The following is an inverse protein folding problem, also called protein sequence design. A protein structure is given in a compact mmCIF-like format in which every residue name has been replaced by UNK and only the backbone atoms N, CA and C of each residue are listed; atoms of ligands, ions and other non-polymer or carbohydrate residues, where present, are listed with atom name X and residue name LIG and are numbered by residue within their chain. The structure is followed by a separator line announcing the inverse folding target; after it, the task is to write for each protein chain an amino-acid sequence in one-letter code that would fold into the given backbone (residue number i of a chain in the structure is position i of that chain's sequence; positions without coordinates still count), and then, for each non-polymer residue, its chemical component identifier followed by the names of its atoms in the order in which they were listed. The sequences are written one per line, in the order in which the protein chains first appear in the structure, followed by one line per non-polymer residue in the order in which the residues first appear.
data_IF_148122385777
#
_entry.id   IF_148122385777
#
_cell.length_a   1.000
_cell.length_b   1.000
_cell.length_c   1.000
_cell.angle_alpha   90.00
_cell.angle_beta   90.00
_cell.angle_gamma   90.00
#
_symmetry.space_group_name_H-M   'P 1'
#
loop_
_entity.id
_entity.type
_entity.pdbx_description
1 polymer ?
#
# COMPACT_ATOMS: atom_id res chain seq x y z
N UNK A 1 4.12 33.95 -11.67
CA UNK A 1 3.94 35.39 -11.89
C UNK A 1 4.73 36.47 -12.15
N UNK A 2 4.78 37.00 -12.93
CA UNK A 2 5.98 38.10 -13.50
C UNK A 2 5.45 39.38 -13.39
N UNK A 3 6.63 40.04 -13.11
CA UNK A 3 6.59 41.65 -12.79
C UNK A 3 7.26 42.12 -13.53
N UNK A 4 6.49 42.97 -14.37
CA UNK A 4 7.48 43.67 -16.06
C UNK A 4 7.06 45.50 -15.05
N UNK A 5 8.41 45.91 -15.03
CA UNK A 5 8.96 47.32 -15.17
C UNK A 5 9.59 48.03 -15.78
N UNK A 6 8.44 49.00 -16.56
CA UNK A 6 8.85 49.69 -17.92
C UNK A 6 9.38 51.30 -17.10
N UNK A 7 10.53 51.38 -17.96
CA UNK A 7 11.19 53.01 -17.66
C UNK A 7 11.60 53.49 -18.95
N UNK A 8 11.06 54.73 -19.17
CA UNK A 8 10.78 55.44 -20.37
C UNK A 8 11.53 56.95 -20.04
N UNK A 9 12.71 57.26 -20.85
CA UNK A 9 13.51 58.15 -20.50
C UNK A 9 12.81 59.24 -21.94
N UNK A 10 13.00 60.27 -21.87
CA UNK A 10 12.74 61.56 -22.71
C UNK A 10 14.43 61.77 -23.10
N UNK A 11 14.56 60.85 -24.13
CA UNK A 11 15.96 61.10 -24.79
C UNK A 11 16.06 61.97 -25.64
N UNK A 12 15.21 63.08 -26.02
CA UNK A 12 14.37 64.09 -26.81
C UNK A 12 15.27 65.19 -26.31
N UNK A 13 14.51 66.62 -26.98
CA UNK A 13 14.76 67.62 -26.38
C UNK A 13 13.40 68.39 -26.73
N UNK A 14 12.68 67.98 -26.66
CA UNK A 14 11.00 68.76 -25.94
C UNK A 14 10.04 68.08 -25.06
N UNK A 15 9.21 68.15 -24.41
CA UNK A 15 8.33 67.88 -23.51
C UNK A 15 7.57 66.92 -24.14
N UNK A 16 7.60 65.85 -23.23
CA UNK A 16 6.54 64.89 -23.95
C UNK A 16 5.68 64.81 -22.49
N UNK A 17 4.35 64.21 -23.02
CA UNK A 17 3.23 64.39 -22.19
C UNK A 17 2.17 63.21 -22.69
N UNK A 18 1.16 63.01 -21.81
CA UNK A 18 0.33 62.02 -21.79
C UNK A 18 1.23 60.73 -22.54
N UNK A 19 2.15 60.50 -21.31
CA UNK A 19 3.42 59.13 -21.67
C UNK A 19 1.83 57.49 -21.02
N UNK A 20 1.68 56.58 -22.15
CA UNK A 20 0.93 55.12 -21.93
C UNK A 20 1.83 54.29 -22.95
N UNK A 21 1.21 52.76 -22.11
CA UNK A 21 2.83 51.60 -22.76
C UNK A 21 1.36 51.01 -23.08
N UNK A 22 1.49 50.55 -24.67
CA UNK A 22 0.68 49.30 -24.97
C UNK A 22 1.70 48.06 -24.83
N UNK A 23 0.98 47.11 -24.29
CA UNK A 23 2.13 45.26 -24.21
C UNK A 23 0.75 44.22 -24.39
N UNK A 24 1.16 43.80 -25.67
CA UNK A 24 -0.23 42.96 -26.26
C UNK A 24 0.42 41.38 -25.62
N UNK A 25 1.30 40.98 -24.86
CA UNK A 25 1.71 39.61 -24.33
C UNK A 25 1.19 40.12 -23.14
N UNK A 26 1.27 40.66 -21.99
CA UNK A 26 0.80 40.79 -20.97
C UNK A 26 -0.75 41.58 -21.06
N UNK A 27 -1.49 41.96 -22.00
CA UNK A 27 -2.59 42.36 -22.23
C UNK A 27 -3.24 43.07 -21.50
N UNK A 28 -1.96 44.60 -21.74
CA UNK A 28 -2.12 46.49 -21.25
C UNK A 28 -1.96 46.70 -22.57
N UNK A 29 -3.05 48.24 -22.15
CA UNK A 29 -3.36 48.90 -22.89
C UNK A 29 -3.54 50.11 -22.37
N UNK A 30 -2.96 51.15 -22.65
CA UNK A 30 -3.06 52.98 -22.36
C UNK A 30 -2.39 52.67 -20.62
N UNK A 31 -1.66 52.18 -20.33
CA UNK A 31 -0.77 51.73 -18.66
C UNK A 31 -0.34 52.89 -18.96
N UNK A 32 -0.26 54.20 -17.74
CA UNK A 32 0.15 55.56 -17.71
C UNK A 32 1.45 55.12 -17.48
N UNK A 33 2.58 56.32 -17.71
CA UNK A 33 3.81 56.11 -17.03
C UNK A 33 3.76 57.27 -15.83
N UNK A 34 4.64 57.05 -14.72
CA UNK A 34 4.37 58.18 -13.97
C UNK A 34 5.85 58.72 -13.63
N UNK A 35 6.36 60.24 -13.75
CA UNK A 35 5.45 60.78 -14.32
C UNK A 35 4.82 60.83 -15.56
N UNK A 36 3.70 61.41 -15.84
CA UNK A 36 2.91 61.33 -17.26
C UNK A 36 3.16 62.31 -17.73
N UNK A 37 4.54 63.41 -17.62
CA UNK A 37 4.86 64.27 -18.30
C UNK A 37 6.31 64.21 -17.80
N UNK A 38 7.56 64.08 -19.21
CA UNK A 38 8.98 63.74 -19.01
C UNK A 38 9.43 65.39 -20.00
N UNK A 39 10.12 65.87 -19.28
CA UNK A 39 10.70 67.10 -19.81
C UNK A 39 12.15 66.48 -20.08
N UNK A 40 13.20 66.87 -20.73
CA UNK A 40 14.77 66.34 -21.84
C UNK A 40 15.12 66.08 -20.17
N UNK A 41 15.57 64.59 -20.73
CA UNK A 41 16.27 63.53 -20.03
C UNK A 41 15.71 63.37 -18.25
N UNK A 42 14.55 63.46 -18.57
CA UNK A 42 13.76 62.86 -17.01
C UNK A 42 13.28 61.48 -17.43
N UNK A 43 13.25 60.72 -16.39
CA UNK A 43 12.29 59.43 -16.53
C UNK A 43 11.02 59.09 -15.58
N UNK A 44 10.18 58.30 -16.51
CA UNK A 44 9.44 58.39 -15.69
C UNK A 44 9.48 56.52 -15.40
N UNK A 45 8.33 55.80 -15.16
CA UNK A 45 7.98 54.44 -15.07
C UNK A 45 6.62 53.94 -14.70
N UNK A 46 6.61 52.40 -15.21
CA UNK A 46 5.18 52.05 -15.06
C UNK A 46 5.48 50.53 -14.74
N UNK A 47 4.64 49.72 -13.85
CA UNK A 47 4.62 48.46 -12.78
C UNK A 47 3.58 47.90 -13.77
N UNK A 48 3.23 46.29 -14.29
CA UNK A 48 2.62 45.63 -14.44
C UNK A 48 3.06 43.90 -13.90
N UNK A 49 2.00 43.10 -13.82
CA UNK A 49 1.58 41.74 -13.66
C UNK A 49 1.02 40.71 -14.97
N UNK A 50 2.37 39.82 -14.79
CA UNK A 50 1.62 38.95 -15.92
C UNK A 50 1.66 37.33 -15.30
N UNK A 51 0.48 36.88 -15.72
CA UNK A 51 0.18 34.93 -14.70
C UNK A 51 1.03 34.41 -16.59
N UNK A 52 1.51 33.97 -15.27
CA UNK A 52 2.28 32.77 -16.53
C UNK A 52 1.13 31.60 -16.69
N UNK A 53 0.92 30.87 -18.11
CA UNK A 53 -0.34 30.52 -18.05
C UNK A 53 0.93 29.15 -19.13
N UNK A 54 -0.66 28.01 -18.91
CA UNK A 54 0.36 26.27 -19.60
C UNK A 54 0.74 26.47 -20.93
N UNK A 55 0.47 27.68 -21.84
CA UNK A 55 1.53 27.52 -23.20
C UNK A 55 2.71 28.17 -23.12
N UNK A 56 3.00 28.89 -21.95
CA UNK A 56 4.04 29.56 -21.92
C UNK A 56 5.12 28.56 -21.42
N UNK A 57 4.49 27.58 -20.17
CA UNK A 57 5.46 26.79 -19.78
C UNK A 57 5.70 25.83 -20.69
N UNK A 58 4.99 24.85 -21.52
CA UNK A 58 4.83 24.44 -22.66
C UNK A 58 6.23 25.01 -23.71
N UNK A 59 5.70 26.78 -23.78
CA UNK A 59 6.95 26.88 -24.96
C UNK A 59 8.52 26.91 -24.59
N UNK A 60 8.69 26.89 -22.82
CA UNK A 60 10.00 27.17 -22.50
C UNK A 60 9.92 28.44 -21.71
N UNK A 61 9.13 29.43 -22.51
CA UNK A 61 9.79 30.82 -22.57
C UNK A 61 8.73 31.82 -22.25
N UNK A 62 8.68 33.13 -21.61
CA UNK A 62 7.57 34.63 -22.10
C UNK A 62 8.58 35.31 -22.83
N UNK A 63 8.39 35.72 -23.85
CA UNK A 63 9.09 36.54 -24.81
C UNK A 63 8.04 37.79 -24.77
N UNK A 64 8.48 38.98 -23.86
CA UNK A 64 7.46 40.34 -24.54
C UNK A 64 8.46 41.38 -24.86
N UNK A 65 7.49 42.41 -25.31
CA UNK A 65 7.98 43.64 -26.08
C UNK A 65 6.77 44.79 -25.98
N UNK A 66 6.94 45.67 -25.43
CA UNK A 66 5.92 46.93 -24.87
C UNK A 66 6.41 48.08 -26.52
N UNK A 67 5.51 48.87 -26.21
CA UNK A 67 5.31 50.19 -27.02
C UNK A 67 5.10 51.32 -25.99
N UNK A 68 5.73 52.55 -25.82
CA UNK A 68 5.38 53.27 -25.31
C UNK A 68 5.19 54.52 -26.19
N UNK A 69 3.78 55.14 -26.02
CA UNK A 69 3.66 56.42 -26.96
C UNK A 69 3.48 57.76 -26.16
N UNK A 70 3.55 58.96 -26.39
CA UNK A 70 3.81 59.87 -25.86
C UNK A 70 3.60 61.15 -27.04
N UNK A 71 2.98 62.35 -26.06
CA UNK A 71 2.22 63.31 -27.21
C UNK A 71 3.08 64.78 -27.35
N UNK A 72 3.46 65.19 -27.82
CA UNK A 72 4.67 66.11 -28.23
C UNK A 72 4.10 67.64 -28.73
N UNK A 73 4.71 69.04 -28.22
CA UNK A 73 4.52 70.36 -28.42
C UNK A 73 6.03 70.82 -28.85
N UNK A 74 6.04 71.95 -29.83
CA UNK A 74 6.73 72.81 -30.26
C UNK A 74 7.27 73.70 -29.47
N UNK A 75 8.46 74.53 -29.16
CA UNK A 75 8.64 75.31 -28.39
C UNK A 75 7.35 77.28 -28.82
N UNK A 76 6.55 76.84 -29.03
CA UNK A 76 5.26 78.03 -29.61
C UNK A 76 4.05 77.28 -28.44
N UNK A 77 4.44 75.50 -28.38
CA UNK A 77 3.13 74.90 -27.83
C UNK A 77 2.04 74.34 -28.81
N UNK A 78 2.43 74.58 -30.34
CA UNK A 78 2.01 74.16 -31.21
C UNK A 78 1.91 72.20 -31.00
N UNK A 79 1.04 71.46 -31.45
CA UNK A 79 1.39 69.54 -31.18
C UNK A 79 1.84 69.47 -32.03
N UNK A 80 2.89 68.82 -31.71
CA UNK A 80 3.56 67.73 -32.76
C UNK A 80 2.92 66.41 -33.18
N UNK A 81 3.35 65.41 -34.13
CA UNK A 81 3.07 63.97 -34.11
C UNK A 81 3.54 63.68 -32.84
N UNK A 82 2.48 62.90 -32.61
CA UNK A 82 3.06 61.62 -30.58
C UNK A 82 4.24 60.59 -31.55
N UNK A 83 5.50 60.60 -30.31
CA UNK A 83 6.37 59.72 -30.55
C UNK A 83 6.56 57.86 -30.20
N UNK A 84 6.87 57.40 -30.40
CA UNK A 84 6.55 56.35 -29.88
C UNK A 84 7.93 54.99 -30.67
N UNK A 85 7.91 54.25 -29.51
CA UNK A 85 9.30 53.29 -29.11
C UNK A 85 8.83 52.08 -28.69
N UNK A 86 9.71 50.83 -29.26
CA UNK A 86 9.50 49.87 -28.30
C UNK A 86 10.47 49.09 -27.51
N UNK A 87 10.36 49.03 -26.64
CA UNK A 87 10.78 48.44 -25.71
C UNK A 87 12.31 47.10 -25.50
N UNK A 88 13.46 47.89 -24.86
CA UNK A 88 14.45 47.24 -25.50
C UNK A 88 14.64 45.90 -24.12
N UNK A 89 15.45 45.25 -24.12
CA UNK A 89 16.15 43.76 -22.97
C UNK A 89 17.34 44.49 -22.20
N UNK A 90 17.23 45.30 -21.56
CA UNK A 90 18.88 45.97 -20.99
C UNK A 90 20.10 45.17 -20.33
N UNK A 91 19.63 43.85 -20.54
CA UNK A 91 20.14 42.52 -19.96
C UNK A 91 20.47 41.85 -21.23
N UNK A 92 20.17 41.87 -22.48
CA UNK A 92 20.35 41.30 -24.00
C UNK A 92 21.96 42.43 -24.68
N UNK A 93 22.89 41.31 -24.54
CA UNK A 93 23.94 42.48 -25.45
C UNK A 93 23.71 42.37 -26.78
N UNK A 94 22.71 41.49 -27.70
CA UNK A 94 22.35 41.69 -28.70
C UNK A 94 22.53 43.30 -29.24
N UNK A 95 21.81 43.91 -28.56
CA UNK A 95 21.28 45.47 -29.09
C UNK A 95 20.72 45.37 -30.76
N UNK A 96 19.66 44.58 -30.78
CA UNK A 96 19.16 44.94 -32.18
C UNK A 96 18.47 45.97 -32.21
N UNK A 97 19.05 46.90 -33.15
CA UNK A 97 18.58 48.13 -33.82
C UNK A 97 17.82 47.91 -35.08
N UNK A 98 16.61 47.28 -35.23
CA UNK A 98 15.99 46.87 -36.55
C UNK A 98 14.95 48.43 -36.99
N UNK A 99 14.63 49.40 -36.54
CA UNK A 99 14.09 50.24 -37.40
C UNK A 99 15.19 52.12 -38.11
N UNK A 100 16.37 51.08 -37.20
CA UNK A 100 17.51 52.34 -37.42
C UNK A 100 17.90 53.53 -36.75
N UNK A 101 16.68 54.31 -36.00
CA UNK A 101 16.23 55.31 -35.31
C UNK A 101 17.12 55.36 -34.10
N UNK A 102 18.52 54.82 -33.71
CA UNK A 102 19.23 54.57 -32.76
C UNK A 102 19.51 54.46 -31.61
N UNK A 103 18.45 53.36 -30.96
CA UNK A 103 18.23 52.53 -29.61
C UNK A 103 18.12 51.08 -30.22
N UNK A 104 17.98 50.41 -28.89
CA UNK A 104 17.86 48.85 -29.32
C UNK A 104 16.14 48.24 -29.49
N UNK A 105 15.34 47.11 -29.86
CA UNK A 105 14.23 46.69 -29.66
C UNK A 105 14.92 45.52 -29.12
N UNK A 106 15.62 44.72 -28.09
CA UNK A 106 15.26 43.18 -27.95
C UNK A 106 14.54 43.10 -26.94
N UNK A 107 13.53 41.80 -27.34
CA UNK A 107 12.48 41.41 -26.84
C UNK A 107 12.80 40.92 -25.59
N UNK A 108 12.21 41.00 -24.45
CA UNK A 108 12.46 40.59 -22.77
C UNK A 108 12.23 38.92 -22.60
N UNK A 109 13.24 37.88 -22.89
CA UNK A 109 13.04 36.60 -22.52
C UNK A 109 13.31 36.09 -21.46
N UNK A 110 11.89 35.69 -20.62
CA UNK A 110 11.87 35.22 -19.09
C UNK A 110 11.66 33.36 -19.71
N UNK A 111 12.65 32.90 -19.66
CA UNK A 111 12.91 31.09 -19.49
C UNK A 111 12.45 30.60 -18.29
N UNK A 112 11.60 29.21 -19.11
CA UNK A 112 10.71 28.81 -17.80
C UNK A 112 11.56 27.54 -18.12
N UNK A 113 11.79 26.91 -16.56
CA UNK A 113 12.23 25.94 -16.51
C UNK A 113 11.33 24.42 -16.57
N UNK A 114 11.36 24.16 -17.34
CA UNK A 114 10.03 22.78 -17.39
C UNK A 114 10.69 21.69 -16.27
N UNK A 115 9.64 21.56 -15.34
CA UNK A 115 9.75 20.66 -14.54
C UNK A 115 8.17 19.31 -14.99
N UNK A 116 8.96 18.19 -15.14
CA UNK A 116 8.15 16.54 -16.01
C UNK A 116 8.53 15.80 -13.84
N UNK A 117 7.62 16.08 -12.83
CA UNK A 117 7.69 14.89 -12.14
C UNK A 117 6.29 14.86 -11.98
N UNK A 118 6.40 13.65 -11.43
CA UNK A 118 4.64 12.91 -10.80
C UNK A 118 4.97 12.44 -9.02
N UNK A 119 4.10 12.45 -8.75
CA UNK A 119 4.64 11.44 -6.62
C UNK A 119 3.18 10.68 -6.71
N UNK A 120 3.52 9.43 -6.49
CA UNK A 120 2.20 8.06 -6.61
C UNK A 120 2.64 7.93 -4.88
N UNK A 121 1.12 8.03 -4.22
CA UNK A 121 0.74 7.22 -3.11
C UNK A 121 -0.16 6.07 -3.13
N UNK A 122 0.35 5.64 -2.69
CA UNK A 122 -0.69 4.13 -2.35
C UNK A 122 -1.14 3.98 -1.08
N UNK A 123 -2.57 3.78 -0.18
CA UNK A 123 -3.28 3.69 0.51
C UNK A 123 -3.67 1.76 0.75
N UNK A 124 -3.67 0.73 1.46
CA UNK A 124 -4.50 -0.31 1.54
C UNK A 124 -5.17 -0.29 2.65
N UNK A 125 -6.87 -1.41 2.61
CA UNK A 125 -7.35 -1.05 3.52
C UNK A 125 -7.72 -3.04 3.70
N UNK A 126 -7.62 -3.37 4.43
CA UNK A 126 -7.82 -4.84 4.79
C UNK A 126 -9.24 -4.73 5.06
N UNK A 127 -9.89 -5.74 4.07
CA UNK A 127 -11.19 -6.04 4.21
C UNK A 127 -11.96 -7.77 4.38
N UNK A 128 -12.18 -7.62 5.71
CA UNK A 128 -12.55 -9.07 5.97
C UNK A 128 -14.32 -9.59 5.24
N UNK A 129 -13.90 -10.29 4.39
CA UNK A 129 -14.60 -10.60 3.11
C UNK A 129 -16.38 -11.38 3.72
N UNK A 130 -15.93 -12.05 4.93
CA UNK A 130 -16.86 -13.34 5.58
C UNK A 130 -17.52 -12.84 6.33
N UNK A 131 -16.77 -11.40 7.37
CA UNK A 131 -17.63 -11.20 9.03
C UNK A 131 -17.05 -11.74 9.66
N UNK A 132 -16.38 -13.07 9.64
CA UNK A 132 -16.16 -13.82 10.99
C UNK A 132 -15.25 -13.29 11.78
N UNK A 133 -14.40 -12.20 11.70
CA UNK A 133 -13.44 -11.70 12.73
C UNK A 133 -12.31 -12.55 12.80
N UNK A 134 -11.76 -13.20 11.43
CA UNK A 134 -10.52 -14.00 11.69
C UNK A 134 -10.05 -13.87 10.15
N UNK A 135 -8.59 -14.37 9.68
CA UNK A 135 -8.11 -13.72 8.69
C UNK A 135 -8.44 -14.76 8.33
N UNK A 136 -8.62 -14.98 6.75
CA UNK A 136 -9.02 -16.02 5.89
C UNK A 136 -8.36 -16.07 4.39
N UNK A 137 -7.93 -17.27 3.83
CA UNK A 137 -8.05 -17.34 2.71
C UNK A 137 -9.32 -16.52 2.11
N UNK A 138 -9.03 -15.73 1.30
CA UNK A 138 -10.18 -15.22 0.06
C UNK A 138 -10.49 -13.69 0.78
N UNK A 139 -10.18 -12.98 2.20
CA UNK A 139 -9.98 -12.07 2.33
C UNK A 139 -9.11 -10.64 1.82
N UNK A 140 -9.06 -9.79 1.41
CA UNK A 140 -8.85 -9.06 0.88
C UNK A 140 -7.77 -7.63 1.24
N UNK A 141 -6.84 -6.81 0.24
CA UNK A 141 -6.77 -5.82 0.82
C UNK A 141 -7.61 -4.40 -0.64
N UNK A 142 -8.56 -3.95 0.09
CA UNK A 142 -8.29 -2.67 -1.31
C UNK A 142 -7.27 -1.55 -1.55
N UNK A 143 -6.66 -1.43 -2.31
CA UNK A 143 -5.52 -0.49 -2.88
C UNK A 143 -6.56 0.63 -3.62
N UNK A 144 -5.58 2.34 -3.18
CA UNK A 144 -6.24 3.24 -3.58
C UNK A 144 -4.28 3.97 -4.29
N UNK A 145 -4.86 4.05 -5.64
CA UNK A 145 -3.35 4.80 -5.96
C UNK A 145 -3.64 6.27 -6.33
N UNK A 146 -2.94 7.08 -5.72
CA UNK A 146 -2.70 8.56 -6.39
C UNK A 146 -1.94 9.19 -6.67
N UNK A 147 -1.89 9.79 -7.65
CA UNK A 147 -1.02 9.83 -8.43
C UNK A 147 -0.76 11.34 -8.88
N UNK A 148 -0.44 11.89 -8.53
CA UNK A 148 0.04 13.96 -8.19
C UNK A 148 0.57 14.57 -9.26
N UNK A 149 0.53 15.22 -10.10
CA UNK A 149 1.64 16.27 -10.70
C UNK A 149 2.27 17.29 -9.98
N UNK A 150 3.14 16.88 -9.64
CA UNK A 150 4.10 17.93 -8.76
C UNK A 150 5.01 18.82 -9.84
N UNK A 151 5.11 18.36 -10.88
CA UNK A 151 5.36 19.57 -12.14
C UNK A 151 4.67 20.42 -12.51
N UNK A 152 5.04 21.59 -13.62
CA UNK A 152 4.77 22.19 -14.59
C UNK A 152 4.51 21.96 -15.94
N UNK A 153 4.27 20.91 -15.76
CA UNK A 153 3.40 20.53 -17.09
C UNK A 153 2.64 19.30 -17.18
N UNK A 154 1.86 19.16 -18.60
CA UNK A 154 0.72 18.34 -18.46
C UNK A 154 1.33 16.80 -18.24
N UNK A 155 0.94 15.84 -17.48
CA UNK A 155 1.06 14.52 -17.87
C UNK A 155 -0.23 13.65 -18.01
N UNK A 156 0.34 12.91 -19.67
CA UNK A 156 -0.91 12.19 -19.90
C UNK A 156 -0.44 10.62 -20.08
N UNK A 157 -1.70 9.86 -20.27
CA UNK A 157 -1.10 8.21 -20.68
C UNK A 157 -0.88 8.05 -18.94
N UNK A 158 -1.44 8.36 -17.93
CA UNK A 158 -0.37 7.37 -16.41
C UNK A 158 -1.30 6.75 -16.58
N UNK A 159 -0.68 5.29 -16.14
CA UNK A 159 -1.37 4.04 -16.05
C UNK A 159 -0.41 3.48 -14.48
N UNK A 160 -0.65 2.80 -13.82
CA UNK A 160 -0.04 2.12 -12.80
C UNK A 160 0.45 0.73 -12.81
N UNK A 161 1.51 0.26 -12.82
CA UNK A 161 1.80 -0.83 -12.90
C UNK A 161 2.19 -1.54 -11.02
N UNK A 162 1.48 -2.80 -11.03
CA UNK A 162 2.15 -3.69 -9.46
C UNK A 162 1.94 -4.65 -9.92
N UNK A 163 3.19 -5.55 -9.68
CA UNK A 163 3.47 -6.84 -9.61
C UNK A 163 3.00 -7.72 -8.39
N UNK A 164 2.90 -7.52 -7.25
CA UNK A 164 2.35 -7.92 -6.28
C UNK A 164 0.93 -8.49 -6.49
N UNK A 165 0.71 -7.39 -6.81
CA UNK A 165 -1.09 -7.61 -7.11
C UNK A 165 -1.60 -8.21 -8.63
N UNK A 166 -0.53 -8.69 -9.41
CA UNK A 166 -0.54 -8.70 -10.87
C UNK A 166 -0.84 -7.68 -11.77
N UNK A 167 -1.14 -6.34 -11.79
CA UNK A 167 -1.45 -5.21 -12.49
C UNK A 167 -0.28 -5.11 -13.34
N UNK A 168 -0.92 -4.32 -14.71
CA UNK A 168 -0.10 -4.03 -15.61
C UNK A 168 -1.09 -2.69 -16.57
N UNK A 169 -0.71 -1.71 -16.64
CA UNK A 169 -1.29 -0.64 -17.71
C UNK A 169 -2.73 -0.26 -16.48
N UNK A 170 -3.32 -0.83 -15.25
CA UNK A 170 -3.86 0.34 -14.92
C UNK A 170 -4.18 1.59 -14.86
N UNK A 171 -5.63 2.15 -15.25
CA UNK A 171 -5.64 3.39 -15.92
C UNK A 171 -5.82 4.59 -14.58
N UNK A 172 -5.46 5.45 -14.85
CA UNK A 172 -5.83 6.76 -13.25
C UNK A 172 -6.36 7.54 -14.13
N UNK A 173 -7.64 8.33 -13.24
CA UNK A 173 -8.33 9.06 -13.56
C UNK A 173 -8.56 10.33 -12.34
N UNK A 174 -8.89 11.41 -13.25
CA UNK A 174 -8.74 12.00 -14.31
C UNK A 174 -7.34 11.49 -15.30
N UNK A 175 -7.37 11.73 -16.64
CA UNK A 175 -6.46 11.73 -17.54
C UNK A 175 -6.67 12.70 -18.50
N UNK A 176 -5.58 13.72 -19.03
CA UNK A 176 -4.47 14.17 -18.63
C UNK A 176 -4.86 14.49 -17.05
N UNK A 177 -3.29 14.50 -16.14
CA UNK A 177 -3.05 15.24 -14.95
C UNK A 177 -2.83 16.97 -15.59
N UNK A 178 -3.34 17.97 -14.96
CA UNK A 178 -2.70 18.84 -14.73
C UNK A 178 -2.00 19.57 -13.70
N UNK A 179 -1.08 20.49 -14.17
CA UNK A 179 -0.03 20.55 -13.04
C UNK A 179 -0.81 20.90 -11.72
N UNK A 180 -0.60 20.02 -10.47
CA UNK A 180 -1.15 20.79 -8.98
C UNK A 180 -2.58 19.90 -8.82
N UNK A 181 -2.26 19.08 -9.84
CA UNK A 181 -3.89 18.27 -10.57
C UNK A 181 -3.54 16.95 -9.20
N UNK A 182 -4.18 15.76 -9.44
CA UNK A 182 -3.96 14.70 -8.86
C UNK A 182 -5.25 13.83 -9.74
N UNK A 183 -4.46 12.28 -10.27
CA UNK A 183 -5.59 11.70 -10.49
C UNK A 183 -5.34 10.25 -9.45
N UNK A 184 -6.71 9.32 -9.61
CA UNK A 184 -6.53 7.90 -8.93
C UNK A 184 -6.90 6.94 -9.63
N UNK A 185 -6.36 5.49 -8.94
CA UNK A 185 -6.44 4.01 -9.64
C UNK A 185 -7.10 3.31 -8.08
N UNK A 186 -7.60 2.18 -8.48
CA UNK A 186 -8.23 1.16 -7.01
C UNK A 186 -8.30 -0.25 -7.78
N UNK A 187 -7.92 -0.77 -6.84
CA UNK A 187 -7.48 -2.01 -7.22
C UNK A 187 -7.54 -3.54 -5.91
N UNK A 188 -7.78 -4.56 -5.75
CA UNK A 188 -7.53 -5.77 -4.48
C UNK A 188 -7.17 -6.35 -4.67
N UNK A 189 -6.52 -6.45 -3.65
CA UNK A 189 -5.92 -8.32 -3.73
C UNK A 189 -6.34 -9.32 -2.82
N UNK A 190 -6.15 -9.97 -3.20
CA UNK A 190 -6.96 -11.92 -2.87
C UNK A 190 -6.51 -11.99 -1.23
N UNK A 191 -5.57 -12.30 -0.67
CA UNK A 191 -4.96 -12.87 0.67
C UNK A 191 -4.35 -14.51 0.25
N UNK A 192 -4.23 -15.00 -0.35
CA UNK A 192 -3.32 -16.29 -0.04
C UNK A 192 -2.47 -16.86 1.09
N UNK A 193 -2.33 -18.40 0.96
CA UNK A 193 -2.09 -18.73 2.45
C UNK A 193 -0.54 -18.40 2.69
N UNK A 194 0.21 -17.96 1.75
CA UNK A 194 1.62 -17.71 2.13
C UNK A 194 1.18 -16.14 2.97
N UNK A 195 0.82 -15.68 1.98
CA UNK A 195 0.50 -13.64 2.58
C UNK A 195 0.31 -14.23 4.53
N UNK A 196 -0.45 -14.57 4.46
CA UNK A 196 -0.99 -15.13 6.06
C UNK A 196 -0.06 -15.83 6.69
N UNK A 197 0.69 -17.23 6.39
CA UNK A 197 1.82 -17.44 6.93
C UNK A 197 2.92 -16.26 7.16
N UNK A 198 3.37 -15.38 6.26
CA UNK A 198 4.42 -14.17 6.35
C UNK A 198 3.60 -13.23 7.44
N UNK A 199 3.01 -13.20 7.78
CA UNK A 199 2.10 -12.23 8.79
C UNK A 199 1.64 -10.97 7.86
N UNK A 200 1.17 -10.82 6.88
CA UNK A 200 1.72 -9.38 6.27
C UNK A 200 1.70 -9.81 4.75
N UNK A 201 1.18 -8.25 3.96
CA UNK A 201 1.94 -8.37 2.31
C UNK A 201 2.07 -7.26 2.53
N UNK A 202 3.61 -6.31 1.96
CA UNK A 202 4.21 -5.44 1.87
C UNK A 202 4.36 -5.56 -0.14
N UNK A 203 3.83 -4.16 -0.45
CA UNK A 203 3.23 -3.95 -1.72
C UNK A 203 3.49 -2.29 -2.12
N UNK A 204 4.15 -2.25 -3.47
CA UNK A 204 4.86 -1.12 -4.27
C UNK A 204 4.46 -1.17 -5.53
N UNK A 205 4.16 -0.12 -6.02
CA UNK A 205 3.85 0.42 -7.45
C UNK A 205 4.65 0.86 -8.14
N UNK A 206 4.56 1.01 -9.46
CA UNK A 206 5.03 2.14 -10.46
C UNK A 206 3.87 3.08 -10.92
N UNK A 207 3.84 4.12 -10.68
CA UNK A 207 3.43 5.04 -11.81
C UNK A 207 3.80 5.67 -12.83
N UNK A 208 3.28 5.61 -14.44
CA UNK A 208 3.87 5.94 -15.57
C UNK A 208 2.85 6.55 -16.34
N UNK A 209 3.73 8.30 -16.76
CA UNK A 209 3.07 8.74 -17.72
C UNK A 209 3.70 9.34 -18.79
N UNK A 210 3.59 10.43 -19.44
CA UNK A 210 4.19 11.73 -20.25
C UNK A 210 3.83 12.99 -20.42
N UNK A 211 4.96 13.60 -20.47
CA UNK A 211 4.62 15.30 -20.53
C UNK A 211 5.36 15.27 -22.03
N UNK A 212 5.56 16.97 -22.30
CA UNK A 212 5.68 17.12 -23.40
C UNK A 212 7.44 16.97 -23.77
N UNK A 213 8.28 17.12 -22.55
CA UNK A 213 9.17 16.38 -22.94
C UNK A 213 10.19 15.51 -22.35
N UNK A 214 9.19 14.11 -22.17
CA UNK A 214 9.11 12.82 -22.44
C UNK A 214 8.49 11.90 -21.49
N UNK A 215 9.03 10.81 -20.92
CA UNK A 215 8.25 9.31 -19.54
C UNK A 215 8.68 10.43 -18.64
N UNK A 216 7.53 10.41 -17.71
CA UNK A 216 7.62 10.37 -16.19
C UNK A 216 7.30 9.12 -15.51
N UNK A 217 8.23 8.94 -14.55
CA UNK A 217 7.60 7.97 -13.70
C UNK A 217 7.91 8.31 -12.30
N UNK A 218 7.01 7.58 -11.19
CA UNK A 218 7.53 7.47 -9.86
C UNK A 218 7.15 6.22 -8.80
N UNK A 219 7.87 5.88 -7.98
CA UNK A 219 7.45 4.35 -7.39
C UNK A 219 6.84 4.70 -6.17
N UNK A 220 5.82 4.13 -5.90
CA UNK A 220 4.57 4.28 -4.69
C UNK A 220 5.57 4.55 -3.25
N UNK A 221 5.12 5.72 -2.75
CA UNK A 221 5.15 5.86 -1.51
C UNK A 221 3.66 5.48 -0.53
N UNK A 222 4.01 4.84 0.63
CA UNK A 222 2.45 4.89 1.30
C UNK A 222 1.98 6.11 1.87
N UNK A 223 1.08 5.74 2.07
CA UNK A 223 -0.40 6.77 2.01
C UNK A 223 -0.59 7.03 3.90
N UNK A 224 0.38 6.08 4.81
CA UNK A 224 0.74 6.18 6.38
C UNK A 224 1.59 6.75 6.55
N UNK A 225 1.10 8.18 7.13
CA UNK A 225 2.03 9.18 7.97
C UNK A 225 2.91 8.68 9.13
N UNK A 226 2.45 7.22 9.38
CA UNK A 226 2.98 6.75 10.62
C UNK A 226 4.23 6.10 10.05
N UNK A 227 4.82 6.13 8.92
CA UNK A 227 5.27 4.69 8.04
C UNK A 227 6.27 5.25 6.80
N UNK A 228 7.32 6.10 7.32
CA UNK A 228 7.82 7.11 5.89
C UNK A 228 9.18 6.74 6.09
N UNK A 229 9.61 4.97 6.21
CA UNK A 229 10.79 4.45 6.21
C UNK A 229 10.80 2.88 6.62
N UNK A 230 9.94 2.32 5.57
CA UNK A 230 9.47 0.98 6.35
C UNK A 230 10.39 0.08 5.77
N UNK A 231 11.17 0.37 4.94
CA UNK A 231 12.06 -1.30 4.45
C UNK A 231 13.58 -0.67 5.27
N UNK A 232 13.94 0.57 5.92
CA UNK A 232 14.77 1.10 6.10
C UNK A 232 15.99 1.21 5.49
N UNK A 233 15.62 2.17 4.10
CA UNK A 233 16.47 2.36 3.47
C UNK A 233 17.03 3.41 3.82
N UNK A 234 16.15 4.29 3.94
CA UNK A 234 16.47 5.71 4.25
C UNK A 234 15.94 7.08 2.99
N UNK A 235 15.42 6.46 1.84
CA UNK A 235 14.77 7.14 1.10
C UNK A 235 12.87 7.03 1.69
N UNK A 236 12.26 8.02 1.99
CA UNK A 236 11.36 8.36 2.63
C UNK A 236 10.22 8.75 1.25
N UNK A 237 10.64 8.51 0.13
CA UNK A 237 9.49 9.03 -0.79
C UNK A 237 8.99 7.54 -1.82
N UNK A 238 9.70 6.38 -1.12
CA UNK A 238 9.15 5.20 -2.32
C UNK A 238 9.12 4.04 -1.48
N UNK A 239 8.52 4.51 0.06
CA UNK A 239 8.53 3.39 0.85
C UNK A 239 6.81 2.27 0.02
N UNK A 240 7.32 1.00 1.12
CA UNK A 240 6.15 -0.09 0.35
C UNK A 240 5.03 -0.05 1.12
N UNK A 241 3.81 0.08 1.31
CA UNK A 241 2.09 0.00 1.65
C UNK A 241 3.04 -1.33 2.55
N UNK A 242 2.78 -1.46 3.98
CA UNK A 242 2.71 -2.46 4.40
C UNK A 242 1.33 -2.82 4.90
N UNK A 243 0.66 -3.96 5.01
CA UNK A 243 -0.59 -4.19 5.62
C UNK A 243 -0.12 -5.42 6.44
N UNK A 244 0.36 -5.27 7.33
CA UNK A 244 0.74 -6.20 8.41
C UNK A 244 -0.84 -6.99 8.79
N UNK A 245 -0.89 -8.41 9.05
CA UNK A 245 -2.19 -9.66 9.51
C UNK A 245 -1.28 -9.82 10.80
N UNK A 246 -2.34 -10.20 11.45
CA UNK A 246 -2.11 -10.60 13.08
C UNK A 246 -3.07 -12.15 12.88
N UNK A 247 -1.96 -13.07 12.05
CA UNK A 247 -3.12 -14.88 12.21
C UNK A 247 -2.88 -14.88 13.72
N UNK A 248 -3.77 -16.00 13.83
CA UNK A 248 -3.65 -16.83 15.36
C UNK A 248 -3.59 -18.35 14.76
N UNK A 249 -2.64 -19.12 15.36
CA UNK A 249 -1.74 -19.94 15.77
C UNK A 249 -2.48 -20.68 16.68
N UNK A 250 -3.26 -21.82 16.23
CA UNK A 250 -3.91 -22.96 17.30
C UNK A 250 -3.67 -24.16 16.75
N UNK A 251 -3.99 -25.30 17.56
CA UNK A 251 -4.17 -26.89 17.62
C UNK A 251 -4.88 -27.49 18.48
N UNK A 252 -6.07 -28.28 17.99
CA UNK A 252 -6.41 -28.88 18.92
C UNK A 252 -5.80 -30.57 18.81
N UNK A 253 -6.05 -31.48 19.71
CA UNK A 253 -5.69 -32.71 19.80
C UNK A 253 -7.26 -33.46 20.21
N UNK A 254 -7.80 -34.23 19.77
CA UNK A 254 -8.94 -35.50 20.25
C UNK A 254 -8.27 -36.72 19.67
N UNK A 255 -8.74 -37.61 21.28
CA UNK A 255 -8.34 -39.04 21.26
C UNK A 255 -9.59 -39.63 21.53
N UNK A 256 -9.63 -40.78 20.51
CA UNK A 256 -10.31 -41.88 20.74
C UNK A 256 -9.90 -43.18 21.38
N UNK A 257 -10.73 -43.99 21.48
CA UNK A 257 -10.27 -45.07 22.44
C UNK A 257 -11.22 -46.31 22.31
N UNK A 258 -11.64 -47.18 21.47
CA UNK A 258 -12.48 -48.34 20.88
C UNK A 258 -11.38 -49.93 21.16
N UNK A 259 -12.63 -50.30 22.27
CA UNK A 259 -12.05 -51.83 22.65
C UNK A 259 -12.03 -52.62 21.46
N UNK A 260 -11.10 -53.63 21.73
CA UNK A 260 -11.54 -54.94 20.59
C UNK A 260 -11.14 -56.02 21.53
N UNK A 261 -12.38 -57.00 21.22
CA UNK A 261 -12.03 -58.46 21.64
C UNK A 261 -11.46 -58.95 20.80
N UNK A 262 -10.26 -59.48 20.98
CA UNK A 262 -8.83 -59.53 19.79
C UNK A 262 -9.41 -61.60 19.74
N UNK A 263 -9.52 -62.15 21.12
CA UNK A 263 -9.57 -63.57 20.96
C UNK A 263 -11.30 -64.18 20.58
N UNK A 264 -11.98 -62.88 20.13
CA UNK A 264 -13.34 -63.41 20.06
C UNK A 264 -14.51 -64.32 20.93
N UNK A 265 -14.03 -64.26 22.09
CA UNK A 265 -14.83 -64.89 23.26
C UNK A 265 -16.22 -64.44 23.60
N UNK A 266 -15.95 -63.08 23.47
CA UNK A 266 -17.40 -62.15 24.01
C UNK A 266 -16.87 -61.30 25.06
N UNK A 267 -16.02 -61.47 26.14
CA UNK A 267 -15.44 -61.20 26.93
C UNK A 267 -14.50 -60.34 27.35
N UNK A 268 -14.48 -59.15 28.14
CA UNK A 268 -12.82 -58.69 28.59
C UNK A 268 -11.82 -59.21 28.93
N UNK A 269 -11.08 -59.11 28.21
CA UNK A 269 -9.90 -60.64 28.75
C UNK A 269 -8.44 -59.92 28.41
N UNK A 270 -7.85 -60.39 29.18
CA UNK A 270 -6.38 -59.99 29.18
C UNK A 270 -5.55 -60.24 28.11
N UNK A 271 -5.27 -59.50 26.89
CA UNK A 271 -4.45 -59.61 26.22
C UNK A 271 -5.43 -59.12 24.70
N UNK A 272 -6.37 -58.51 25.31
CA UNK A 272 -7.51 -57.69 24.37
C UNK A 272 -7.11 -56.30 24.00
N UNK A 273 -7.00 -55.74 22.66
CA UNK A 273 -6.74 -54.36 22.60
C UNK A 273 -7.72 -53.47 23.02
N UNK A 274 -6.98 -52.15 22.85
CA UNK A 274 -7.91 -50.77 22.27
C UNK A 274 -7.12 -50.23 21.57
N UNK A 275 -7.69 -49.61 19.96
CA UNK A 275 -7.62 -49.14 19.16
C UNK A 275 -7.62 -47.63 19.46
N UNK A 276 -6.28 -47.15 19.99
CA UNK A 276 -6.38 -45.28 19.99
C UNK A 276 -6.17 -44.99 18.40
N UNK A 277 -7.23 -43.84 18.30
CA UNK A 277 -7.23 -42.27 17.46
C UNK A 277 -6.91 -41.13 17.71
N UNK A 278 -5.84 -41.14 16.98
CA UNK A 278 -5.36 -39.65 17.74
C UNK A 278 -5.62 -38.26 16.50
N UNK A 279 -6.36 -37.58 16.40
CA UNK A 279 -6.45 -36.75 15.06
C UNK A 279 -6.03 -35.59 15.89
N UNK A 280 -4.83 -35.04 15.27
CA UNK A 280 -4.88 -33.49 15.67
C UNK A 280 -5.61 -32.25 14.37
N UNK A 281 -5.66 -30.83 14.48
CA UNK A 281 -6.43 -30.41 13.70
C UNK A 281 -5.90 -28.96 14.12
N UNK A 282 -5.68 -28.67 12.38
CA UNK A 282 -4.89 -27.04 12.68
C UNK A 282 -6.20 -26.20 13.35
N UNK A 283 -6.89 -25.53 14.04
CA UNK A 283 -7.67 -24.24 14.35
C UNK A 283 -7.64 -23.11 14.10
N UNK A 284 -5.97 -22.71 14.04
CA UNK A 284 -5.24 -21.61 13.78
C UNK A 284 -5.56 -21.09 12.43
N UNK A 285 -5.30 -20.25 11.74
CA UNK A 285 -5.11 -19.68 10.35
C UNK A 285 -3.91 -19.73 9.68
N UNK A 286 -2.75 -20.09 10.23
CA UNK A 286 -1.59 -20.36 9.68
C UNK A 286 -1.46 -21.86 9.65
N UNK A 287 -0.49 -22.24 8.39
CA UNK A 287 0.03 -23.54 8.20
C UNK A 287 0.76 -24.50 9.12
N UNK A 288 0.66 -24.99 9.60
CA UNK A 288 1.15 -26.40 10.89
C UNK A 288 2.38 -26.85 10.16
N UNK A 289 3.37 -27.06 10.42
CA UNK A 289 4.01 -28.31 9.91
C UNK A 289 4.91 -28.89 10.92
N UNK A 290 5.41 -30.26 10.70
CA UNK A 290 5.57 -31.29 11.76
C UNK A 290 5.20 -31.17 12.86
N UNK A 291 3.58 -31.87 12.23
CA UNK A 291 2.75 -32.14 13.74
C UNK A 291 2.89 -33.70 13.83
N UNK A 292 3.49 -33.73 15.62
CA UNK A 292 3.76 -35.05 15.88
C UNK A 292 2.66 -34.99 17.09
N UNK A 293 2.10 -36.50 17.65
CA UNK A 293 1.79 -36.71 18.59
C UNK A 293 2.74 -37.84 19.73
N UNK A 294 2.57 -37.57 21.08
CA UNK A 294 3.25 -38.21 21.88
C UNK A 294 1.68 -38.84 23.02
N UNK A 295 2.49 -39.67 23.22
CA UNK A 295 1.51 -41.05 23.95
C UNK A 295 2.00 -41.67 25.33
N UNK A 296 2.27 -41.71 26.50
CA UNK A 296 3.16 -42.21 27.40
C UNK A 296 2.73 -43.57 27.63
N UNK A 297 1.35 -43.72 27.52
CA UNK A 297 0.65 -45.27 27.89
C UNK A 297 0.81 -45.77 26.94
N UNK A 298 1.27 -45.56 25.76
CA UNK A 298 1.20 -46.37 24.57
C UNK A 298 2.77 -46.49 23.82
N UNK A 299 3.48 -45.57 25.00
CA UNK A 299 4.91 -45.50 24.40
C UNK A 299 5.50 -44.51 23.43
N UNK A 300 4.19 -43.92 22.98
CA UNK A 300 4.50 -43.09 21.59
C UNK A 300 5.43 -42.02 21.96
N UNK A 301 6.34 -41.18 21.15
CA UNK A 301 7.26 -40.45 21.70
C UNK A 301 7.04 -39.33 19.94
N UNK A 302 6.26 -38.36 20.28
CA UNK A 302 6.62 -37.48 18.44
C UNK A 302 6.85 -38.17 17.52
N UNK A 303 5.45 -38.84 17.80
CA UNK A 303 5.41 -39.67 16.10
C UNK A 303 4.75 -38.52 14.95
N UNK A 304 4.91 -38.49 13.82
CA UNK A 304 4.47 -37.74 12.85
C UNK A 304 2.84 -38.48 12.88
N UNK A 305 1.93 -37.28 12.32
CA UNK A 305 0.75 -37.51 11.82
C UNK A 305 0.87 -37.66 10.50
N UNK A 306 -0.58 -37.95 9.92
CA UNK A 306 -0.80 -38.39 8.47
C UNK A 306 -2.29 -37.25 8.21
N UNK A 307 -1.75 -36.49 7.06
CA UNK A 307 -0.61 -35.44 7.04
C UNK A 307 0.03 -35.42 8.31
N UNK A 308 1.57 -34.37 8.18
CA UNK A 308 2.03 -33.74 9.33
C UNK A 308 2.06 -32.40 8.71
N UNK A 309 1.75 -31.78 7.94
CA UNK A 309 1.41 -30.73 7.38
C UNK A 309 -0.29 -30.41 7.38
N UNK A 310 -0.35 -29.43 8.10
CA UNK A 310 -2.08 -28.81 7.83
C UNK A 310 -1.71 -27.53 8.03
N UNK A 311 -3.02 -26.94 6.46
CA UNK A 311 -3.53 -25.87 6.82
C UNK A 311 -4.74 -25.54 7.13
N UNK A 312 -5.27 -24.80 7.42
CA UNK A 312 -6.14 -24.28 8.07
C UNK A 312 -7.41 -24.52 8.00
N UNK A 313 -7.56 -25.25 9.35
CA UNK A 313 -8.70 -26.74 9.06
C UNK A 313 -9.21 -27.96 8.62
N UNK A 314 -7.21 -28.33 8.34
CA UNK A 314 -7.15 -29.64 7.95
C UNK A 314 -6.55 -30.83 9.25
N UNK A 315 -6.68 -31.69 8.99
CA UNK A 315 -6.34 -32.74 10.39
C UNK A 315 -5.27 -33.88 10.02
N UNK A 316 -4.66 -34.20 10.82
CA UNK A 316 -3.60 -35.29 10.96
C UNK A 316 -3.51 -35.94 11.83
N UNK A 317 -4.11 -37.37 11.49
CA UNK A 317 -4.43 -38.89 12.04
C UNK A 317 -2.77 -39.41 12.98
N UNK A 318 -2.85 -39.92 13.85
CA UNK A 318 -1.91 -41.28 13.55
C UNK A 318 -3.05 -42.55 14.83
N UNK A 319 -2.39 -43.37 14.83
CA UNK A 319 -3.12 -44.63 15.31
C UNK A 319 -2.77 -45.84 15.66
N UNK A 320 -3.09 -46.11 17.13
CA UNK A 320 -1.85 -46.89 17.68
C UNK A 320 -2.83 -48.07 18.89
N UNK A 321 -2.47 -49.31 19.22
CA UNK A 321 -3.07 -50.38 19.90
C UNK A 321 -2.00 -50.57 21.31
N UNK A 322 -3.02 -50.40 22.34
CA UNK A 322 -2.96 -51.00 24.04
C UNK A 322 -3.64 -52.38 24.28
N UNK A 323 -2.25 -52.61 24.58
CA UNK A 323 -2.59 -54.50 25.24
C UNK A 323 -3.05 -54.34 26.60
N UNK A 324 -4.38 -54.95 26.58
CA UNK A 324 -5.12 -54.75 28.09
C UNK A 324 -4.35 -55.71 28.93
N UNK A 325 -4.21 -55.27 30.18
CA UNK A 325 -3.77 -55.70 31.56
C UNK A 325 -5.08 -55.84 32.13
N UNK A 326 -4.93 -56.69 33.29
CA UNK A 326 -5.54 -57.46 34.74
C UNK A 326 -5.92 -55.73 35.58
N UNK A 327 -4.42 -54.82 36.03
CA UNK A 327 -5.14 -53.79 36.42
C UNK A 327 -6.07 -52.57 35.39
N UNK A 328 -6.21 -53.20 34.40
CA UNK A 328 -6.88 -51.95 33.61
C UNK A 328 -8.85 -52.64 34.04
N UNK A 329 -8.83 -53.77 33.79
CA UNK A 329 -9.73 -54.71 33.85
C UNK A 329 -10.08 -54.56 35.58
N UNK A 330 -9.45 -54.54 36.75
CA UNK A 330 -10.03 -54.20 38.06
C UNK A 330 -10.22 -53.06 37.99
N UNK A 331 -9.59 -51.66 37.39
CA UNK A 331 -9.52 -50.31 38.02
C UNK A 331 -11.19 -49.97 36.63
N UNK A 332 -11.55 -51.39 35.95
CA UNK A 332 -12.85 -51.09 34.95
C UNK A 332 -12.78 -50.06 33.95
N UNK A 333 -11.68 -49.60 33.36
CA UNK A 333 -11.38 -48.84 32.00
C UNK A 333 -9.58 -48.69 32.39
N UNK A 334 -9.79 -48.33 31.06
CA UNK A 334 -8.19 -47.24 30.38
C UNK A 334 -8.12 -45.99 30.43
N UNK A 335 -7.88 -45.01 31.35
CA UNK A 335 -7.57 -43.81 30.90
C UNK A 335 -6.36 -43.18 30.73
N UNK A 336 -6.47 -42.51 29.08
CA UNK A 336 -5.03 -42.30 28.29
C UNK A 336 -5.13 -40.63 28.58
N UNK A 337 -4.38 -40.68 28.25
CA UNK A 337 -4.13 -38.38 27.23
C UNK A 337 -2.93 -38.57 26.87
N UNK A 338 -3.03 -37.88 25.51
CA UNK A 338 -1.91 -37.80 24.62
C UNK A 338 -1.23 -36.55 24.80
N UNK A 339 -0.21 -35.66 23.88
CA UNK A 339 0.24 -34.44 23.76
C UNK A 339 0.74 -34.44 22.18
N UNK A 340 -0.18 -33.03 21.02
CA UNK A 340 0.88 -32.95 20.18
C UNK A 340 1.18 -31.74 20.14
N UNK A 341 2.19 -31.41 19.20
CA UNK A 341 3.86 -30.40 19.05
C UNK A 341 3.37 -30.21 17.29
N UNK A 342 3.47 -28.80 17.16
CA UNK A 342 3.43 -28.60 15.65
C UNK A 342 4.81 -27.00 15.94
N UNK A 343 4.58 -26.50 14.87
CA UNK A 343 5.43 -25.93 13.91
C UNK A 343 4.50 -24.73 13.29
N UNK A 344 4.31 -23.56 13.46
CA UNK A 344 3.24 -22.46 12.75
C UNK A 344 4.77 -21.82 12.97
N UNK A 345 4.30 -20.87 11.80
CA UNK A 345 5.21 -19.35 11.20
C UNK A 345 5.70 -18.71 12.39
N UNK A 346 5.26 -18.41 13.40
CA UNK A 346 5.39 -17.59 14.43
C UNK A 346 5.96 -18.03 15.54
N UNK A 347 5.75 -19.60 15.89
CA UNK A 347 6.43 -20.67 16.91
C UNK A 347 5.50 -21.85 17.25
N UNK A 348 6.12 -22.55 18.13
CA UNK A 348 5.45 -23.43 18.14
C UNK A 348 4.33 -23.46 18.91
N UNK A 349 3.25 -24.29 18.55
CA UNK A 349 1.69 -24.85 19.12
C UNK A 349 1.50 -26.47 19.76
N UNK A 350 1.13 -26.11 20.73
CA UNK A 350 0.96 -27.65 21.19
C UNK A 350 -0.23 -27.62 22.34
N UNK A 351 -1.03 -29.17 22.30
CA UNK A 351 -1.91 -29.20 22.54
C UNK A 351 -2.24 -30.31 23.59
N UNK A 352 -3.15 -30.33 24.51
CA UNK A 352 -3.28 -31.90 25.24
C UNK A 352 -4.63 -32.19 24.65
N UNK A 353 -4.57 -33.84 24.62
CA UNK A 353 -5.57 -34.54 24.15
C UNK A 353 -7.11 -34.01 24.60
N UNK A 354 -8.24 -34.16 23.89
CA UNK A 354 -9.18 -34.15 24.56
C UNK A 354 -10.56 -35.43 24.56
N UNK A 355 -11.06 -35.69 25.20
CA UNK A 355 -12.16 -37.15 24.71
C UNK A 355 -12.63 -37.10 23.22
N UNK A 356 -12.83 -38.11 22.51
CA UNK A 356 -14.06 -38.00 21.61
C UNK A 356 -15.44 -38.80 22.15
N UNK A 357 -15.44 -38.94 23.65
CA UNK A 357 -16.76 -39.18 23.98
C UNK A 357 -17.11 -37.88 24.80
N UNK A 358 -18.14 -37.46 24.40
CA UNK A 358 -19.07 -36.53 25.16
C UNK A 358 -19.30 -37.11 27.19
N UNK A 359 -19.12 -38.28 27.17
CA UNK A 359 -19.51 -38.75 28.62
C UNK A 359 -17.85 -38.10 29.19
N UNK A 360 -17.28 -38.03 28.89
CA UNK A 360 -15.72 -38.02 29.66
C UNK A 360 -15.64 -36.40 29.76
N UNK A 361 -16.45 -35.70 29.83
CA UNK A 361 -16.55 -34.24 29.97
C UNK A 361 -16.03 -33.96 31.38
N UNK A 362 -15.21 -33.37 31.74
CA UNK A 362 -14.26 -32.80 33.22
C UNK A 362 -14.71 -33.86 33.77
N UNK A 363 -13.90 -35.10 33.54
CA UNK A 363 -13.90 -36.44 33.89
C UNK A 363 -12.87 -36.18 35.10
N UNK A 364 -11.88 -35.55 34.78
CA UNK A 364 -10.48 -35.21 36.09
C UNK A 364 -11.03 -34.23 37.03
N UNK A 365 -12.14 -33.77 36.87
CA UNK A 365 -12.39 -32.26 37.67
C UNK A 365 -11.82 -31.33 37.63
N UNK A 366 -10.65 -30.94 37.51
CA UNK A 366 -10.34 -29.81 37.39
C UNK A 366 -10.68 -28.33 36.58
N UNK A 367 -11.63 -28.71 35.81
CA UNK A 367 -12.79 -27.86 35.30
C UNK A 367 -12.33 -26.95 34.02
N UNK A 368 -11.60 -27.73 33.42
CA UNK A 368 -11.44 -27.86 32.07
C UNK A 368 -11.99 -28.43 31.11
N UNK A 369 -12.62 -28.24 30.02
CA UNK A 369 -13.21 -29.28 29.36
C UNK A 369 -12.84 -29.28 27.93
N UNK A 370 -10.93 -29.31 28.16
CA UNK A 370 -10.47 -29.03 26.63
C UNK A 370 -9.33 -30.12 26.66
N UNK A 371 -9.15 -30.67 27.39
CA UNK A 371 -7.92 -31.19 27.97
C UNK A 371 -8.34 -32.77 28.86
N UNK A 372 -9.46 -33.50 28.79
CA UNK A 372 -9.94 -34.51 29.34
C UNK A 372 -9.21 -35.40 28.85
N UNK A 373 -9.06 -36.37 29.82
CA UNK A 373 -8.22 -37.60 29.53
C UNK A 373 -9.47 -38.63 29.18
N UNK A 374 -8.86 -39.55 27.93
CA UNK A 374 -9.76 -40.37 27.23
C UNK A 374 -10.21 -41.30 28.28
N UNK A 375 -11.30 -41.69 28.79
CA UNK A 375 -11.35 -42.98 29.20
C UNK A 375 -12.33 -44.18 28.56
N UNK A 376 -11.54 -45.48 27.73
CA UNK A 376 -12.09 -46.29 27.32
C UNK A 376 -12.34 -47.56 28.33
N UNK A 377 -14.11 -47.72 28.99
CA UNK A 377 -14.38 -48.61 30.01
C UNK A 377 -14.41 -49.90 29.65
N UNK A 378 -13.84 -50.78 30.61
CA UNK A 378 -13.86 -52.14 30.26
C UNK A 378 -14.94 -52.96 31.51
N UNK A 379 -15.81 -53.02 30.83
CA UNK A 379 -16.95 -53.77 31.32
C UNK A 379 -16.97 -54.93 31.83
N UNK A 380 -16.63 -55.49 32.93
CA UNK A 380 -16.32 -57.08 33.56
C UNK A 380 -17.49 -57.84 33.31
N UNK A 381 -17.33 -59.06 32.73
CA UNK A 381 -18.56 -59.96 32.31
C UNK A 381 -17.52 -61.06 33.56
N UNK A 382 -18.63 -60.66 34.96
CA UNK A 382 -18.65 -62.10 35.94
C UNK A 382 -19.30 -63.02 35.96
N UNK A 383 -18.50 -64.54 35.41
CA UNK A 383 -19.30 -65.84 34.98
C UNK A 383 -18.55 -66.69 35.84
N UNK A 384 -19.27 -67.40 36.30
CA UNK A 384 -18.87 -69.09 36.87
C UNK A 384 -19.60 -70.48 36.57
N UNK A 385 -18.92 -70.93 36.06
CA UNK A 385 -19.09 -72.64 35.53
C UNK A 385 -19.31 -73.25 36.91
N UNK A 386 -19.32 -74.53 37.07
CA UNK A 386 -18.79 -75.76 37.75
C UNK A 386 -19.46 -76.58 36.83
N UNK A 387 -18.42 -77.79 36.57
CA UNK A 387 -18.09 -78.62 36.03
C UNK A 387 -17.68 -79.73 36.68
N UNK A 388 -19.40 -80.98 37.01
CA UNK A 388 -18.90 -81.97 37.47
C UNK A 388 -19.05 -83.38 36.86
N UNK A 389 -17.58 -84.24 36.83
CA UNK A 389 -17.46 -85.23 36.02
C UNK A 389 -17.47 -86.31 37.03
N UNK A 390 -18.36 -87.31 35.90
CA UNK A 390 -17.81 -88.66 36.97
C UNK A 390 -17.30 -89.60 36.66
#
# INVERSE_FOLDING_TARGET
MLTYTFTVTNTGNTVVSNLTIDDTVIGVSNLPVTPATLNPGQIGTATSMYMITQADVNAGNVTNSAIVTGDTIDSNGDPLPPVTDVSDDPADPADLDTDMDGDAEDPTVFVITPLSEIELTKGGVYVDVNMDGVINVGDRIDYTFTVSNTGNLVVSGTVIDDATIGVTGLLVTPDPIDPGMSGTATSSYVFTQMDIDNGGVTNTAIAMGTTIDGPVSDVSDSDNPADEDNDMDGDTTNDPTITPLTPNDDIELVKGGVYADTNGDGVVSVGDMITYTLTATNTGTTTLTGVTVSDALLGVVAQATTPDTLLPGEMGTFTAMYTITQMDIDNGGVENTATTDATSPNGPVSDVSDSDNPADEDNDMDGDTTNDPTITPLTPNDDIELVKGG
#
